data_IF_983293171846
#
_entry.id   IF_983293171846
#
_cell.length_a   1.000
_cell.length_b   1.000
_cell.length_c   1.000
_cell.angle_alpha   90.00
_cell.angle_beta   90.00
_cell.angle_gamma   90.00
#
_symmetry.space_group_name_H-M   'P 1'
#
loop_
_entity.id
_entity.type
_entity.pdbx_description
1 polymer ?
#
# COMPACT_ATOMS: atom_id res chain seq x y z
N UNK A 1 -7.43 9.61 19.07
CA UNK A 1 -6.27 8.97 18.33
C UNK A 1 -5.47 9.98 18.03
N UNK A 2 -3.71 9.83 18.22
CA UNK A 2 -2.90 10.56 17.67
C UNK A 2 -1.85 9.62 16.62
N UNK A 3 -0.46 9.40 16.35
CA UNK A 3 0.68 8.70 16.08
C UNK A 3 1.00 7.76 16.94
N UNK A 4 0.94 7.98 18.24
CA UNK A 4 0.85 7.54 19.88
C UNK A 4 0.16 5.93 19.77
N UNK A 5 -1.07 6.03 18.55
CA UNK A 5 -1.53 4.80 18.51
C UNK A 5 -1.28 4.22 17.16
N UNK A 6 -0.37 4.51 16.65
CA UNK A 6 -0.02 3.69 15.51
C UNK A 6 1.18 2.94 15.51
N UNK A 7 0.96 1.71 14.91
CA UNK A 7 1.90 0.91 14.79
C UNK A 7 1.70 1.20 13.09
N UNK A 8 3.19 1.24 12.10
CA UNK A 8 3.68 1.11 10.58
C UNK A 8 4.24 -0.47 10.89
N UNK A 9 4.19 -0.97 9.61
CA UNK A 9 4.51 -1.93 9.11
C UNK A 9 4.87 -1.79 7.73
N UNK A 10 6.49 -1.57 7.35
CA UNK A 10 7.04 -2.06 6.19
C UNK A 10 7.56 -3.23 5.47
N UNK A 11 6.76 -3.47 4.67
CA UNK A 11 7.30 -5.10 4.02
C UNK A 11 8.21 -4.88 2.74
N UNK A 12 8.95 -5.45 2.90
CA UNK A 12 10.14 -5.26 1.85
C UNK A 12 11.01 -6.91 1.81
N UNK A 13 11.46 -6.35 0.40
CA UNK A 13 12.75 -7.37 -0.08
C UNK A 13 13.04 -7.12 -1.41
N UNK A 14 14.68 -7.30 -1.00
CA UNK A 14 15.36 -6.65 -2.18
C UNK A 14 15.43 -5.27 -2.76
N UNK A 15 15.46 -4.09 -2.30
CA UNK A 15 14.50 -2.94 -3.12
C UNK A 15 15.24 -1.86 -1.87
N UNK A 16 16.80 -1.97 -1.50
CA UNK A 16 17.20 -0.60 -0.85
C UNK A 16 16.47 0.85 -0.77
N UNK A 17 16.43 1.24 -1.92
CA UNK A 17 16.32 2.62 -2.43
C UNK A 17 14.94 3.22 -2.16
N UNK A 18 13.93 1.97 -2.71
CA UNK A 18 12.46 2.17 -2.32
C UNK A 18 12.12 2.04 -0.99
N UNK A 19 12.88 1.13 -0.07
CA UNK A 19 12.77 0.87 1.68
C UNK A 19 12.71 1.84 1.78
N UNK A 20 13.82 3.10 1.67
CA UNK A 20 14.77 3.95 2.17
C UNK A 20 13.60 5.11 1.98
N UNK A 21 12.86 5.18 0.92
CA UNK A 21 12.53 6.28 0.10
C UNK A 21 10.77 6.28 1.38
N UNK A 22 10.60 4.93 1.55
CA UNK A 22 9.07 4.40 2.15
C UNK A 22 9.59 4.77 3.73
N UNK A 23 10.57 4.56 4.50
CA UNK A 23 10.96 4.62 5.92
C UNK A 23 10.98 6.70 5.84
N UNK A 24 11.89 6.76 5.15
CA UNK A 24 12.34 8.79 5.06
C UNK A 24 10.71 9.21 5.05
N UNK A 25 9.88 8.96 4.08
CA UNK A 25 8.11 9.57 4.15
C UNK A 25 8.09 8.67 5.70
N UNK A 26 7.70 8.00 6.07
CA UNK A 26 6.80 7.24 7.08
C UNK A 26 7.86 8.48 8.52
N UNK A 27 8.92 8.39 8.43
CA UNK A 27 9.51 9.63 9.34
C UNK A 27 9.06 11.10 9.34
N UNK A 28 9.06 11.63 8.21
CA UNK A 28 8.53 12.79 7.69
C UNK A 28 7.35 13.49 8.32
N UNK A 29 6.21 12.45 8.04
CA UNK A 29 5.19 12.26 8.08
C UNK A 29 3.73 11.79 9.19
N UNK A 30 4.56 10.52 9.58
CA UNK A 30 4.42 10.15 11.17
C UNK A 30 4.99 10.22 12.09
N UNK A 31 5.10 11.28 12.68
CA UNK A 31 6.17 11.41 13.52
C UNK A 31 5.58 11.58 14.87
N UNK A 32 6.25 10.24 15.89
CA UNK A 32 5.84 9.49 16.83
C UNK A 32 4.71 8.24 16.62
N UNK A 33 4.97 7.75 15.40
CA UNK A 33 4.32 5.74 15.08
C UNK A 33 5.32 5.36 15.31
N UNK A 34 5.14 3.80 15.50
CA UNK A 34 6.23 3.29 15.63
C UNK A 34 6.32 2.08 14.35
N UNK A 35 7.58 2.60 13.65
CA UNK A 35 7.97 2.17 12.98
C UNK A 35 8.25 0.18 13.00
N UNK A 36 8.03 -0.24 12.11
CA UNK A 36 9.01 -1.81 12.19
C UNK A 36 9.05 -2.45 10.71
N UNK A 37 10.51 -2.90 10.17
CA UNK A 37 10.25 -3.03 9.03
C UNK A 37 10.71 -5.05 9.29
N UNK A 38 9.72 -5.18 8.21
CA UNK A 38 9.61 -6.96 8.36
C UNK A 38 10.52 -7.55 7.02
N UNK A 39 11.40 -7.46 6.58
CA UNK A 39 12.47 -8.39 5.63
C UNK A 39 12.22 -9.58 5.08
N UNK A 40 11.79 -10.32 3.82
CA UNK A 40 11.49 -11.13 3.43
C UNK A 40 12.82 -12.10 2.82
N UNK A 41 13.68 -11.37 3.85
CA UNK A 41 14.98 -12.33 3.28
C UNK A 41 16.04 -11.60 2.12
N UNK A 42 16.11 -10.99 2.24
CA UNK A 42 17.04 -10.33 1.58
C UNK A 42 18.24 -10.70 1.28
N UNK A 43 18.82 -10.67 0.46
CA UNK A 43 19.85 -11.06 -0.24
C UNK A 43 21.03 -10.00 -0.78
N UNK A 44 20.22 -9.41 -1.36
CA UNK A 44 21.18 -7.71 -2.23
C UNK A 44 22.58 -7.17 -1.13
N UNK A 45 23.36 -7.21 -1.32
CA UNK A 45 24.31 -6.16 -0.46
C UNK A 45 23.57 -4.84 -0.50
N UNK A 46 23.41 -4.24 -1.11
CA UNK A 46 22.81 -2.93 -0.53
C UNK A 46 21.56 -2.94 0.02
N UNK A 47 20.39 -3.44 -0.15
CA UNK A 47 19.47 -3.77 0.98
C UNK A 47 19.94 -4.50 2.07
N UNK A 48 21.11 -5.02 2.30
CA UNK A 48 21.74 -5.52 3.76
C UNK A 48 22.36 -4.54 4.57
N UNK A 49 23.37 -3.80 3.31
CA UNK A 49 23.66 -2.75 3.76
C UNK A 49 22.65 -1.56 4.79
N UNK A 50 21.74 -1.21 4.18
CA UNK A 50 20.57 -0.13 5.06
C UNK A 50 19.68 -0.77 5.93
N UNK A 51 19.23 -2.01 5.74
CA UNK A 51 18.74 -3.02 6.76
C UNK A 51 20.11 -2.56 8.04
N UNK A 52 21.47 -3.35 7.87
CA UNK A 52 22.41 -2.74 9.14
C UNK A 52 22.21 -1.27 9.59
N UNK A 53 22.16 -0.40 8.62
CA UNK A 53 22.41 0.92 9.29
C UNK A 53 20.97 1.23 10.18
N UNK A 54 20.05 0.75 9.77
CA UNK A 54 18.37 1.00 10.64
C UNK A 54 19.01 1.21 12.84
N UNK A 55 18.21 1.56 13.09
CA UNK A 55 18.10 1.59 14.61
C UNK A 55 17.99 0.52 15.37
N UNK A 56 18.44 -0.63 16.13
CA UNK A 56 18.30 -1.71 16.49
C UNK A 56 16.82 -2.27 17.10
N UNK A 57 16.51 -3.22 16.71
CA UNK A 57 14.73 -3.55 16.92
C UNK A 57 13.94 -3.06 16.02
N UNK A 58 14.08 -2.27 14.85
CA UNK A 58 13.53 -1.27 14.14
C UNK A 58 13.60 -2.91 13.39
N UNK A 59 14.03 -3.85 12.82
CA UNK A 59 14.23 -4.76 11.60
C UNK A 59 13.86 -6.07 12.27
N UNK A 60 12.89 -6.82 11.88
CA UNK A 60 12.52 -8.00 11.89
C UNK A 60 12.56 -8.80 10.72
N UNK A 61 13.74 -9.60 11.14
CA UNK A 61 14.23 -10.51 9.84
C UNK A 61 12.98 -11.58 10.13
N UNK A 62 13.28 -13.00 9.05
CA UNK A 62 12.25 -14.34 8.80
C UNK A 62 13.03 -15.05 10.12
N UNK A 63 11.76 -15.67 10.11
CA UNK A 63 12.10 -16.80 11.00
C UNK A 63 12.55 -18.39 10.03
N UNK A 64 13.18 -18.98 10.69
CA UNK A 64 13.73 -19.93 10.51
C UNK A 64 13.07 -21.27 9.87
N UNK A 65 11.39 -20.96 9.32
CA UNK A 65 11.32 -22.28 8.46
C UNK A 65 10.21 -21.36 7.26
N UNK A 66 10.37 -20.78 7.08
CA UNK A 66 9.85 -20.01 6.43
C UNK A 66 9.33 -19.75 4.08
N UNK A 67 9.49 -20.60 3.71
CA UNK A 67 9.81 -20.02 1.90
C UNK A 67 9.01 -21.14 1.36
N UNK A 68 7.92 -21.42 1.38
CA UNK A 68 7.12 -21.89 0.47
C UNK A 68 5.99 -20.83 0.16
N UNK A 69 5.84 -19.89 -0.76
CA UNK A 69 4.36 -19.06 -1.49
C UNK A 69 5.29 -18.27 -2.67
N UNK A 70 4.30 -18.57 -3.66
CA UNK A 70 3.92 -17.03 -4.27
C UNK A 70 4.23 -15.55 -4.59
N UNK A 71 3.97 -15.58 -3.46
CA UNK A 71 3.83 -14.27 -2.70
C UNK A 71 5.41 -13.43 -2.05
N UNK A 72 6.07 -14.57 -1.58
CA UNK A 72 7.32 -14.47 -0.70
C UNK A 72 6.73 -14.83 0.53
N UNK A 73 7.49 -14.47 1.87
CA UNK A 73 6.72 -14.56 3.14
C UNK A 73 6.09 -12.75 3.20
N UNK A 74 5.35 -12.60 2.37
CA UNK A 74 4.83 -10.97 2.50
C UNK A 74 3.16 -11.55 3.49
N UNK A 75 2.68 -12.27 3.27
CA UNK A 75 1.13 -12.50 3.95
C UNK A 75 1.80 -13.26 5.78
N UNK A 76 2.49 -13.67 5.61
CA UNK A 76 3.57 -14.53 7.21
C UNK A 76 3.99 -13.45 7.53
N UNK A 77 4.67 -12.42 7.29
CA UNK A 77 5.05 -11.10 7.51
C UNK A 77 4.33 -10.32 8.26
N UNK A 78 3.17 -9.97 7.40
CA UNK A 78 2.06 -9.55 7.75
C UNK A 78 1.27 -9.96 8.72
N UNK A 79 1.21 -11.00 8.90
CA UNK A 79 0.88 -11.87 10.32
C UNK A 79 1.46 -11.55 11.55
N UNK A 80 3.15 -11.99 11.48
CA UNK A 80 3.56 -11.28 12.75
C UNK A 80 3.79 -9.76 12.90
N UNK A 81 3.53 -9.37 11.78
CA UNK A 81 3.18 -7.62 12.14
C UNK A 81 1.97 -7.41 13.17
N UNK A 82 0.66 -8.06 12.44
CA UNK A 82 -0.03 -7.89 13.54
C UNK A 82 -0.07 -8.90 14.79
N UNK A 83 0.64 -9.61 14.96
CA UNK A 83 0.93 -10.31 16.57
C UNK A 83 1.57 -9.41 17.28
N UNK A 84 2.67 -8.69 16.46
CA UNK A 84 3.28 -8.00 17.31
C UNK A 84 3.04 -6.23 17.82
N UNK A 85 1.57 -6.16 17.16
CA UNK A 85 0.75 -4.75 16.94
C UNK A 85 0.61 -4.22 18.45
N UNK A 86 1.04 -3.33 19.40
CA UNK A 86 0.74 -3.19 20.75
C UNK A 86 -0.09 -2.23 20.36
N UNK A 87 -0.19 -1.44 19.35
CA UNK A 87 -1.02 0.19 19.44
C UNK A 87 -2.78 0.05 18.92
N UNK A 88 -3.40 0.59 18.91
CA UNK A 88 -4.77 0.54 18.49
C UNK A 88 -4.95 0.18 17.05
N UNK A 89 -4.30 1.04 16.17
CA UNK A 89 -4.08 0.92 14.68
C UNK A 89 -2.70 0.27 14.49
N UNK A 90 -3.00 -0.36 12.98
CA UNK A 90 -1.67 -0.76 12.67
C UNK A 90 -1.78 -0.61 11.09
N UNK A 91 -1.19 0.24 10.76
CA UNK A 91 -0.68 0.90 9.03
C UNK A 91 0.51 0.10 8.40
N UNK A 92 -0.07 -1.20 7.08
CA UNK A 92 0.69 -1.58 6.53
C UNK A 92 1.24 -1.45 5.42
N UNK A 93 2.43 -1.37 4.92
CA UNK A 93 2.96 -0.32 3.65
C UNK A 93 3.76 -1.43 3.34
N UNK A 94 4.11 -1.29 1.84
CA UNK A 94 5.12 -1.96 1.10
C UNK A 94 6.18 -0.78 0.72
N UNK A 95 7.22 -1.73 0.33
CA UNK A 95 8.86 -0.69 0.51
C UNK A 95 8.22 0.38 -1.15
N UNK A 96 7.45 0.07 -1.91
CA UNK A 96 7.43 0.78 -3.18
C UNK A 96 6.29 1.62 -2.99
N UNK A 97 5.85 2.01 -1.78
CA UNK A 97 4.61 2.78 -1.25
C UNK A 97 6.34 4.40 -0.87
N UNK A 98 5.19 5.49 -0.05
CA UNK A 98 5.79 6.67 -0.08
C UNK A 98 4.67 7.33 0.70
N UNK A 99 4.43 7.68 2.05
CA UNK A 99 3.66 8.79 2.80
C UNK A 99 3.37 9.91 2.06
N UNK A 100 2.57 11.28 1.72
CA UNK A 100 2.93 11.75 0.88
C UNK A 100 2.62 12.86 1.52
N UNK A 101 2.01 13.31 2.62
CA UNK A 101 1.28 14.35 3.81
C UNK A 101 1.97 13.84 5.20
N UNK A 102 2.02 14.89 5.84
CA UNK A 102 1.32 14.71 7.13
C UNK A 102 0.10 14.37 7.66
N UNK A 103 -0.71 14.03 8.51
CA UNK A 103 -1.72 14.05 9.29
C UNK A 103 -2.26 15.22 10.52
N UNK A 104 -3.38 15.76 10.20
CA UNK A 104 -3.85 16.62 11.33
C UNK A 104 -4.89 16.05 12.11
N UNK A 105 -5.36 17.33 12.90
CA UNK A 105 -6.49 16.61 13.60
C UNK A 105 -7.45 16.05 13.11
N UNK A 106 -8.16 16.61 11.96
CA UNK A 106 -9.32 16.48 11.28
C UNK A 106 -9.03 15.06 10.16
N UNK A 107 -8.35 14.80 10.39
CA UNK A 107 -7.51 13.19 9.86
C UNK A 107 -7.83 12.27 11.08
N UNK A 108 -7.15 12.81 12.06
CA UNK A 108 -7.53 11.10 12.83
C UNK A 108 -9.03 11.50 14.05
N UNK A 109 -9.70 12.68 13.29
CA UNK A 109 -11.22 12.68 13.78
C UNK A 109 -11.92 12.36 12.61
N UNK A 110 -11.72 11.98 11.20
CA UNK A 110 -12.13 11.20 10.11
C UNK A 110 -12.01 9.30 10.55
N UNK A 111 -10.70 9.07 10.92
CA UNK A 111 -10.09 7.94 11.17
C UNK A 111 -11.50 7.17 12.15
N UNK A 112 -10.78 8.06 13.58
CA UNK A 112 -11.77 7.74 14.38
C UNK A 112 -13.04 7.35 14.46
N UNK A 113 -13.95 8.12 13.46
CA UNK A 113 -15.19 8.42 13.27
C UNK A 113 -15.45 6.86 12.62
N UNK A 114 -14.83 7.07 11.06
CA UNK A 114 -14.69 5.80 10.51
C UNK A 114 -14.88 4.18 11.21
N UNK A 115 -14.36 3.97 12.42
CA UNK A 115 -14.06 3.13 13.23
C UNK A 115 -15.18 2.95 14.25
N UNK A 116 -15.55 3.74 14.41
CA UNK A 116 -16.97 4.29 16.07
C UNK A 116 -18.21 4.05 15.21
N UNK A 117 -17.93 4.91 13.72
CA UNK A 117 -19.62 4.46 12.76
C UNK A 117 -19.89 3.12 12.90
N UNK A 118 -19.11 2.20 13.02
CA UNK A 118 -19.49 0.94 12.56
C UNK A 118 -18.75 -0.16 13.51
N UNK A 119 -19.13 -0.77 14.28
CA UNK A 119 -17.98 -2.13 15.22
C UNK A 119 -18.00 -2.80 14.10
N UNK A 120 -18.26 -2.90 13.54
CA UNK A 120 -17.96 -4.57 12.56
C UNK A 120 -16.96 -4.31 11.44
N UNK A 121 -16.28 -2.86 11.04
CA UNK A 121 -15.37 -1.85 10.51
C UNK A 121 -14.20 -2.13 10.91
N UNK A 122 -12.71 -3.28 10.55
CA UNK A 122 -12.08 -3.85 10.87
C UNK A 122 -10.62 -2.48 9.96
N UNK A 123 -10.71 -2.49 8.36
CA UNK A 123 -10.21 -1.68 7.45
C UNK A 123 -10.55 -0.71 7.23
N UNK A 124 -9.45 0.60 7.47
CA UNK A 124 -9.73 1.38 6.00
C UNK A 124 -8.32 1.86 5.17
N UNK A 125 -9.22 2.43 3.87
CA UNK A 125 -7.95 2.34 3.09
C UNK A 125 -7.69 3.66 2.95
N UNK A 126 -6.16 3.86 3.06
CA UNK A 126 -5.44 4.86 3.16
C UNK A 126 -4.87 5.16 1.84
N UNK A 127 -5.40 5.23 0.71
CA UNK A 127 -4.63 4.72 -0.55
C UNK A 127 -5.83 6.18 -1.58
N UNK A 128 -4.46 6.96 -2.27
CA UNK A 128 -5.13 7.42 -3.41
C UNK A 128 -5.23 6.71 -4.57
N UNK A 129 -6.52 7.12 -5.52
CA UNK A 129 -7.07 5.99 -6.13
C UNK A 129 -6.24 6.00 -7.82
N UNK A 130 -6.01 5.29 -7.83
CA UNK A 130 -4.93 4.78 -8.95
C UNK A 130 -5.91 5.43 -10.73
N UNK A 131 -5.56 6.23 -11.29
CA UNK A 131 -6.19 7.06 -12.64
C UNK A 131 -7.29 5.97 -13.21
N UNK A 132 -5.92 4.79 -13.96
CA UNK A 132 -6.63 3.46 -14.50
C UNK A 132 -7.87 3.17 -13.99
N UNK A 133 -8.07 3.19 -12.68
CA UNK A 133 -9.46 2.60 -11.91
C UNK A 133 -10.36 3.48 -11.71
N UNK A 134 -10.04 4.98 -12.02
CA UNK A 134 -10.99 5.62 -11.68
C UNK A 134 -12.43 5.61 -12.01
N UNK A 135 -12.82 5.15 -13.31
CA UNK A 135 -14.00 4.98 -13.76
C UNK A 135 -14.55 3.93 -13.14
N UNK A 136 -13.72 2.51 -12.51
CA UNK A 136 -14.54 1.81 -11.80
C UNK A 136 -14.42 2.08 -10.28
N UNK A 137 -13.72 3.14 -9.30
CA UNK A 137 -13.80 3.31 -7.99
C UNK A 137 -14.55 4.18 -8.17
N UNK A 138 -15.45 5.23 -9.29
CA UNK A 138 -16.52 5.92 -9.33
C UNK A 138 -17.59 5.37 -9.25
N UNK A 139 -17.88 4.43 -10.08
CA UNK A 139 -19.28 3.00 -10.02
C UNK A 139 -19.26 2.48 -9.05
N UNK A 140 -18.26 2.21 -8.16
CA UNK A 140 -18.13 1.12 -6.89
C UNK A 140 -18.31 1.88 -5.36
N UNK A 141 -18.09 3.00 -5.52
CA UNK A 141 -18.13 3.98 -4.61
C UNK A 141 -19.11 5.55 -4.81
N UNK A 142 -19.49 5.68 -3.10
CA UNK A 142 -20.19 6.60 -3.16
C UNK A 142 -19.68 7.60 -2.18
N UNK A 143 -19.32 9.14 -2.19
CA UNK A 143 -19.03 9.53 -1.05
C UNK A 143 -19.86 9.84 -0.36
N UNK A 144 -19.49 9.84 1.33
CA UNK A 144 -20.33 9.91 2.56
C UNK A 144 -19.28 11.60 3.42
N UNK A 145 -20.07 12.72 2.82
CA UNK A 145 -19.17 13.95 3.09
C UNK A 145 -19.30 14.26 4.67
N UNK A 146 -20.20 13.23 5.46
CA UNK A 146 -20.22 13.75 6.73
C UNK A 146 -19.68 13.41 7.60
N UNK A 147 -18.87 12.31 6.84
CA UNK A 147 -17.67 10.79 7.39
C UNK A 147 -16.29 11.25 6.37
N UNK A 148 -16.23 12.14 5.50
CA UNK A 148 -15.66 12.58 4.99
C UNK A 148 -14.80 10.94 4.19
N UNK A 149 -15.48 10.14 4.21
CA UNK A 149 -15.20 8.95 3.04
C UNK A 149 -15.83 8.78 2.03
N UNK A 150 -15.43 7.36 1.37
CA UNK A 150 -16.23 6.61 0.02
C UNK A 150 -16.64 5.19 0.38
N UNK A 151 -17.44 5.49 0.49
CA UNK A 151 -18.22 3.94 0.31
C UNK A 151 -18.45 3.07 -0.47
N UNK A 152 -19.12 1.79 -0.33
CA UNK A 152 -19.42 0.85 -1.19
C UNK A 152 -20.69 1.34 -1.10
N UNK A 153 -21.08 1.16 -2.66
CA UNK A 153 -22.53 1.25 -3.12
C UNK A 153 -23.67 -0.05 -2.44
N UNK A 154 -24.44 0.73 -1.52
CA UNK A 154 -25.44 -0.95 -1.50
C UNK A 154 -25.99 -1.27 -2.67
N UNK A 155 -26.76 -0.33 -3.52
CA UNK A 155 -27.72 -0.58 -4.33
C UNK A 155 -26.71 -1.58 -5.68
N UNK A 156 -25.50 -1.86 -5.99
CA UNK A 156 -24.68 -2.98 -6.33
C UNK A 156 -25.31 -4.25 -6.24
N UNK A 157 -25.30 -5.37 -7.00
CA UNK A 157 -25.07 -6.32 -6.95
C UNK A 157 -24.11 -6.75 -6.97
N UNK A 158 -23.48 -8.29 -5.96
CA UNK A 158 -22.46 -8.13 -5.39
C UNK A 158 -21.28 -8.55 -6.77
N UNK A 159 -20.80 -7.49 -7.74
CA UNK A 159 -20.00 -7.73 -9.11
C UNK A 159 -18.69 -7.78 -8.39
N UNK A 160 -17.89 -9.20 -8.74
CA UNK A 160 -16.72 -9.35 -8.37
C UNK A 160 -15.58 -8.59 -8.13
N UNK A 161 -16.08 -6.96 -8.65
CA UNK A 161 -14.84 -6.08 -8.16
C UNK A 161 -15.15 -5.58 -6.91
N UNK A 162 -16.58 -5.49 -6.49
CA UNK A 162 -16.77 -4.71 -5.22
C UNK A 162 -16.57 -5.74 -3.99
N UNK A 163 -17.05 -6.75 -4.50
CA UNK A 163 -16.51 -8.02 -3.37
C UNK A 163 -14.43 -7.69 -2.88
N UNK A 164 -14.31 -7.26 -4.24
CA UNK A 164 -12.35 -7.38 -3.91
C UNK A 164 -12.40 -5.57 -2.81
N UNK A 165 -13.18 -4.91 -2.77
CA UNK A 165 -13.12 -3.79 -1.71
C UNK A 165 -13.07 -4.30 -0.10
N UNK A 166 -12.81 -5.16 0.52
CA UNK A 166 -13.15 -5.65 1.48
C UNK A 166 -11.93 -5.55 2.28
N UNK A 167 -10.65 -5.49 1.86
CA UNK A 167 -9.22 -5.91 2.00
C UNK A 167 -8.28 -5.35 1.31
N UNK A 168 -7.11 -4.56 1.22
CA UNK A 168 -6.28 -4.55 0.74
C UNK A 168 -5.18 -4.34 1.81
N UNK A 169 -3.69 -5.14 1.06
CA UNK A 169 -2.28 -5.23 1.57
C UNK A 169 -1.71 -3.85 2.43
N UNK A 170 -1.99 -2.69 1.87
CA UNK A 170 -1.96 -1.42 2.38
C UNK A 170 -3.46 -0.81 2.89
N UNK A 171 -3.18 -1.27 4.34
CA UNK A 171 -4.21 -0.43 4.96
C UNK A 171 -4.34 -0.17 6.23
N UNK A 172 -5.16 0.75 6.64
CA UNK A 172 -5.18 1.04 8.41
C UNK A 172 -6.32 0.07 8.46
N UNK A 173 -5.64 -0.60 9.85
CA UNK A 173 -6.22 -1.74 10.59
C UNK A 173 -6.14 -1.78 12.20
N UNK A 174 -7.76 -2.00 12.36
CA UNK A 174 -8.21 -1.79 13.56
C UNK A 174 -7.55 -3.05 14.66
N UNK A 175 -6.65 -2.92 15.46
CA UNK A 175 -6.10 -4.47 16.18
C UNK A 175 -6.63 -4.78 16.41
N UNK A 176 -7.36 -4.58 18.02
CA UNK A 176 -8.04 -5.18 18.73
C UNK A 176 -9.47 -6.15 17.91
N UNK A 177 -9.93 -5.38 17.12
CA UNK A 177 -11.07 -5.88 16.15
C UNK A 177 -10.58 -6.92 15.13
N UNK A 178 -9.37 -6.82 14.85
CA UNK A 178 -8.58 -8.33 14.24
C UNK A 178 -8.40 -9.53 14.92
N UNK A 179 -7.93 -9.21 16.24
CA UNK A 179 -7.86 -10.06 17.21
C UNK A 179 -9.09 -10.70 18.11
N UNK A 180 -10.26 -9.71 18.10
CA UNK A 180 -11.29 -9.77 18.88
C UNK A 180 -12.43 -11.05 17.48
N UNK A 181 -12.13 -10.68 16.29
CA UNK A 181 -12.46 -11.84 14.85
C UNK A 181 -11.34 -12.75 15.15
N UNK A 182 -10.62 -12.66 15.52
CA UNK A 182 -9.78 -14.13 15.31
C UNK A 182 -8.62 -13.89 14.04
N UNK A 183 -9.03 -12.97 13.66
CA UNK A 183 -8.39 -12.97 12.02
C UNK A 183 -6.91 -13.19 11.84
N UNK A 184 -6.64 -13.99 10.46
CA UNK A 184 -5.00 -14.81 10.37
C UNK A 184 -5.19 -14.52 9.15
N UNK A 185 -4.09 -13.87 8.43
CA UNK A 185 -3.31 -13.39 7.36
C UNK A 185 -3.37 -14.88 6.53
N UNK A 186 -4.29 -15.08 4.89
CA UNK A 186 -4.50 -16.20 4.64
C UNK A 186 -3.27 -16.35 3.27
N UNK A 187 -2.85 -16.96 2.61
CA UNK A 187 -1.79 -17.11 1.46
C UNK A 187 -2.13 -16.50 0.37
N UNK A 188 -2.83 -15.67 -0.01
CA UNK A 188 -3.19 -14.73 -1.14
C UNK A 188 -4.39 -13.73 -0.65
N UNK A 189 -3.98 -13.05 -1.25
CA UNK A 189 -4.90 -11.65 -1.48
C UNK A 189 -6.69 -12.18 -1.34
N UNK A 190 -7.15 -12.73 -2.76
CA UNK A 190 -8.17 -13.49 -2.71
C UNK A 190 -8.54 -14.28 -1.77
N UNK A 191 -8.10 -14.66 -1.03
CA UNK A 191 -8.11 -15.49 0.74
C UNK A 191 -8.98 -14.76 1.61
N UNK A 192 -8.22 -13.61 1.97
CA UNK A 192 -7.65 -12.60 2.54
C UNK A 192 -9.03 -11.80 2.29
N UNK A 193 -9.35 -11.42 0.96
CA UNK A 193 -10.58 -10.83 0.62
C UNK A 193 -11.83 -11.20 1.38
N UNK A 194 -11.75 -12.88 0.95
CA UNK A 194 -12.86 -13.26 1.37
C UNK A 194 -13.36 -13.53 2.58
N UNK A 195 -12.27 -13.60 3.27
CA UNK A 195 -11.96 -13.81 5.05
C UNK A 195 -12.81 -12.45 4.92
N UNK A 196 -11.87 -11.16 4.91
CA UNK A 196 -12.74 -10.12 5.36
C UNK A 196 -14.02 -9.71 4.96
N UNK A 197 -14.45 -10.35 4.14
CA UNK A 197 -16.07 -10.30 3.86
C UNK A 197 -17.07 -10.79 4.62
N UNK A 198 -16.31 -12.34 5.26
CA UNK A 198 -17.46 -13.01 6.28
C UNK A 198 -17.00 -12.37 7.72
N UNK A 199 -16.10 -11.62 8.02
CA UNK A 199 -16.13 -11.30 9.58
C UNK A 199 -16.16 -9.86 9.43
N UNK A 200 -16.11 -8.91 8.73
CA UNK A 200 -16.10 -7.46 8.71
C UNK A 200 -17.03 -6.65 7.77
N UNK A 201 -17.41 -5.32 8.43
CA UNK A 201 -18.14 -4.13 7.36
C UNK A 201 -16.81 -4.24 6.22
N UNK A 202 -17.60 -3.75 5.08
CA UNK A 202 -17.01 -3.41 3.96
C UNK A 202 -16.11 -2.21 4.48
N UNK A 203 -15.17 -2.21 3.79
CA UNK A 203 -13.47 -1.17 4.11
C UNK A 203 -13.62 0.05 3.32
N UNK A 204 -13.92 1.31 4.02
CA UNK A 204 -14.39 2.13 3.09
C UNK A 204 -12.80 3.18 2.96
N UNK A 205 -13.13 3.56 1.88
CA UNK A 205 -11.93 4.82 0.82
C UNK A 205 -11.77 6.29 1.87
N UNK A 206 -10.30 6.66 2.64
CA UNK A 206 -10.51 7.86 2.98
C UNK A 206 -11.04 8.78 1.95
N UNK A 207 -11.46 10.48 1.93
CA UNK A 207 -11.36 11.29 1.19
C UNK A 207 -10.07 11.71 0.92
N UNK A 208 -9.92 11.89 1.66
CA UNK A 208 -8.03 12.55 2.13
C UNK A 208 -6.95 11.74 2.19
N UNK A 209 -6.73 10.84 1.11
CA UNK A 209 -5.97 9.61 1.36
C UNK A 209 -3.93 10.51 1.95
N UNK A 210 -3.65 10.35 2.33
CA UNK A 210 -1.88 10.21 2.60
C UNK A 210 -0.68 9.29 2.31
N UNK A 211 -1.37 7.79 0.84
CA UNK A 211 -0.58 7.30 0.84
C UNK A 211 -0.42 6.41 -0.68
N UNK A 212 0.40 6.79 -0.89
CA UNK A 212 0.45 5.98 -2.37
C UNK A 212 1.92 5.40 -3.34
N UNK A 213 1.55 5.04 -4.26
CA UNK A 213 3.26 3.86 -4.66
C UNK A 213 3.66 4.92 -5.78
N UNK A 214 5.11 4.64 -5.19
CA UNK A 214 6.14 5.02 -6.04
C UNK A 214 5.77 4.75 -7.60
N UNK A 215 5.55 5.67 -8.09
CA UNK A 215 5.61 5.33 -9.97
C UNK A 215 7.07 4.32 -10.48
N UNK A 216 6.77 3.66 -11.49
CA UNK A 216 7.93 3.01 -12.29
C UNK A 216 8.41 1.92 -11.13
N UNK A 217 7.88 1.21 -10.33
CA UNK A 217 8.84 0.54 -9.75
C UNK A 217 9.20 -1.28 -10.70
N UNK A 218 10.60 -1.34 -10.33
CA UNK A 218 11.17 -2.33 -10.65
C UNK A 218 10.06 -3.85 -10.55
N UNK A 219 10.11 -4.65 -11.63
CA UNK A 219 9.15 -5.78 -11.28
C UNK A 219 9.84 -7.04 -10.46
N UNK A 220 10.18 -7.36 -9.81
CA UNK A 220 10.19 -8.80 -9.07
C UNK A 220 9.06 -10.01 -9.28
N UNK A 221 9.31 -11.18 -9.78
CA UNK A 221 8.59 -12.07 -9.83
C UNK A 221 9.05 -13.44 -9.46
N UNK A 222 8.67 -14.46 -8.50
CA UNK A 222 9.49 -15.63 -8.01
C UNK A 222 11.30 -15.44 -7.61
N UNK A 223 10.89 -14.29 -7.00
CA UNK A 223 12.62 -14.44 -6.14
C UNK A 223 13.74 -13.85 -7.49
N UNK A 224 13.06 -13.58 -8.52
CA UNK A 224 13.94 -13.32 -9.85
C UNK A 224 13.81 -12.14 -10.28
N UNK A 225 14.87 -11.72 -11.34
CA UNK A 225 14.51 -10.82 -12.81
C UNK A 225 14.46 -11.84 -14.14
N UNK A 226 13.22 -11.05 -14.34
CA UNK A 226 12.83 -11.69 -15.82
C UNK A 226 14.02 -11.28 -17.25
N UNK A 227 14.32 -11.18 -17.72
CA UNK A 227 15.36 -10.70 -19.42
C UNK A 227 14.19 -9.06 -19.36
N UNK A 228 13.22 -9.22 -19.31
CA UNK A 228 12.41 -7.77 -19.42
C UNK A 228 12.67 -6.92 -18.25
N UNK A 229 12.68 -7.36 -16.74
CA UNK A 229 12.86 -6.32 -15.72
C UNK A 229 14.46 -6.16 -15.84
N UNK A 230 15.22 -7.14 -16.25
CA UNK A 230 16.64 -6.35 -16.20
C UNK A 230 16.75 -5.56 -17.65
N UNK A 231 16.07 -5.44 -18.47
CA UNK A 231 15.93 -4.52 -19.39
C UNK A 231 15.32 -3.34 -19.58
N UNK A 232 14.02 -3.20 -18.98
CA UNK A 232 13.41 -2.29 -18.27
C UNK A 232 14.68 -1.57 -16.97
N UNK A 233 15.31 -2.08 -16.29
CA UNK A 233 16.10 -1.59 -15.50
C UNK A 233 17.05 -0.30 -16.00
N UNK A 234 17.44 -0.59 -17.24
CA UNK A 234 18.61 -0.14 -18.13
C UNK A 234 17.75 0.78 -19.18
N UNK A 235 16.55 0.73 -19.19
CA UNK A 235 15.85 1.78 -19.67
C UNK A 235 15.00 3.03 -19.15
N UNK A 236 14.25 2.71 -18.19
CA UNK A 236 13.44 3.48 -16.84
C UNK A 236 14.66 3.59 -16.07
N UNK A 237 15.83 3.41 -15.50
CA UNK A 237 16.70 3.95 -14.80
C UNK A 237 17.10 2.86 -13.17
N UNK A 238 17.29 3.16 -12.29
CA UNK A 238 17.51 2.26 -11.20
C UNK A 238 17.00 4.00 -9.88
N UNK A 239 16.81 4.69 -10.43
CA UNK A 239 16.78 5.83 -9.65
C UNK A 239 15.08 5.56 -8.71
N UNK A 240 14.47 5.65 -8.05
CA UNK A 240 13.41 5.82 -7.25
C UNK A 240 12.36 6.90 -7.96
N UNK A 241 11.43 6.66 -8.16
CA UNK A 241 10.79 7.88 -9.04
C UNK A 241 9.72 8.12 -7.82
N UNK A 242 10.60 8.82 -6.65
CA UNK A 242 9.67 9.85 -5.60
C UNK A 242 8.81 10.65 -5.79
N UNK A 243 7.81 10.59 -5.02
CA UNK A 243 6.86 11.74 -5.06
C UNK A 243 6.83 12.86 -4.01
N UNK A 244 6.45 14.26 -4.89
CA UNK A 244 6.84 15.20 -4.18
C UNK A 244 5.99 15.91 -2.98
N UNK A 245 5.97 15.91 -1.89
CA UNK A 245 5.17 16.27 -0.67
C UNK A 245 4.11 17.26 -0.93
N UNK A 246 2.81 17.07 -0.50
CA UNK A 246 2.22 17.77 -0.99
C UNK A 246 2.44 18.96 0.40
N UNK A 247 1.92 20.36 -0.43
CA UNK A 247 2.34 21.50 0.40
C UNK A 247 0.79 21.62 0.80
N UNK A 248 1.05 22.64 2.05
CA UNK A 248 -0.26 23.01 2.94
C UNK A 248 -1.50 23.44 1.69
N UNK A 249 -1.08 23.91 0.76
CA UNK A 249 -2.01 24.53 -0.40
C UNK A 249 -3.08 23.13 -1.24
N UNK A 250 -2.05 22.48 -1.18
CA UNK A 250 -2.39 21.41 -2.23
C UNK A 250 -3.30 20.38 -0.72
N UNK A 251 -2.80 20.52 0.13
CA UNK A 251 -3.68 19.54 0.83
C UNK A 251 -5.10 20.51 1.34
N UNK A 252 -4.53 21.42 1.85
CA UNK A 252 -6.13 22.49 1.69
C UNK A 252 -7.20 22.31 0.71
N UNK A 253 -6.83 22.33 -0.14
CA UNK A 253 -7.50 22.27 -1.39
C UNK A 253 -7.75 20.97 -1.75
N UNK A 254 -7.46 19.55 -1.50
CA UNK A 254 -7.53 18.38 -1.26
C UNK A 254 -8.94 17.75 -0.25
N UNK A 255 -8.91 18.82 0.80
CA UNK A 255 -9.66 18.65 1.75
C UNK A 255 -11.26 19.86 1.66
N UNK A 256 -11.17 20.67 0.97
CA UNK A 256 -12.35 21.46 0.63
C UNK A 256 -12.90 21.21 -0.70
N UNK A 257 -12.31 20.22 -1.49
CA UNK A 257 -12.81 20.10 -2.93
C UNK A 257 -14.11 19.33 -2.67
N UNK A 258 -15.32 19.50 -4.03
CA UNK A 258 -16.24 18.79 -3.90
C UNK A 258 -15.70 16.69 -4.07
N UNK A 259 -16.61 16.32 -3.27
CA UNK A 259 -16.49 14.77 -3.25
C UNK A 259 -16.50 14.30 -4.49
N UNK A 260 -17.65 14.64 -5.53
CA UNK A 260 -17.75 14.16 -6.73
C UNK A 260 -16.37 14.13 -7.31
N UNK A 261 -15.65 15.01 -7.26
CA UNK A 261 -14.18 14.91 -7.29
C UNK A 261 -13.26 13.75 -6.75
N UNK A 262 -12.79 12.72 -7.00
CA UNK A 262 -12.69 11.58 -6.31
C UNK A 262 -10.77 11.92 -6.24
N UNK A 263 -10.23 11.28 -5.11
CA UNK A 263 -9.16 11.67 -4.79
C UNK A 263 -8.08 10.70 -5.86
N UNK A 264 -7.81 11.37 -6.89
CA UNK A 264 -7.08 10.55 -7.83
C UNK A 264 -5.51 10.78 -8.18
N UNK A 265 -4.44 10.13 -7.89
CA UNK A 265 -3.61 10.48 -7.43
C UNK A 265 -2.40 11.39 -8.31
N UNK A 266 -2.64 11.04 -9.32
CA UNK A 266 -2.44 11.37 -10.93
C UNK A 266 -3.02 13.00 -10.94
N UNK A 267 -4.05 13.65 -9.98
CA UNK A 267 -4.87 14.78 -10.10
C UNK A 267 -4.33 15.79 -8.48
N UNK A 268 -3.42 14.83 -8.06
CA UNK A 268 -3.67 15.57 -6.29
C UNK A 268 -1.92 15.51 -6.53
N UNK A 269 -1.20 14.54 -6.78
CA UNK A 269 0.22 14.00 -6.74
C UNK A 269 1.14 14.61 -7.66
N UNK A 270 2.30 14.79 -7.79
CA UNK A 270 3.24 15.02 -8.45
C UNK A 270 4.90 14.07 -8.54
N UNK A 271 5.36 13.55 -9.11
CA UNK A 271 6.79 13.18 -9.05
C UNK A 271 7.89 14.19 -8.61
N UNK A 272 8.73 13.66 -8.27
CA UNK A 272 9.94 14.78 -8.13
C UNK A 272 10.79 15.33 -9.56
N UNK A 273 10.77 13.61 -10.24
CA UNK A 273 11.55 13.27 -11.27
C UNK A 273 9.82 14.02 -13.02
N UNK A 274 10.47 14.63 -13.42
CA UNK A 274 9.71 15.55 -14.51
C UNK A 274 9.42 14.64 -15.32
N UNK A 275 10.32 13.63 -15.54
CA UNK A 275 10.06 12.89 -16.95
C UNK A 275 8.98 11.52 -16.63
N UNK A 276 8.70 11.20 -15.27
CA UNK A 276 7.98 10.62 -15.16
C UNK A 276 6.58 10.71 -15.64
N UNK A 277 5.58 10.23 -16.48
CA UNK A 277 4.77 10.24 -16.85
C UNK A 277 3.43 9.79 -16.16
N UNK A 278 2.10 10.75 -16.74
CA UNK A 278 1.20 10.25 -15.80
C UNK A 278 0.22 10.01 -17.10
N UNK A 279 -0.45 8.94 -16.90
CA UNK A 279 -0.71 8.01 -15.82
C UNK A 279 0.54 7.35 -15.19
N UNK A 280 0.75 7.39 -13.81
CA UNK A 280 2.05 6.72 -13.43
C UNK A 280 2.04 5.67 -13.74
N UNK A 281 2.85 4.70 -14.01
CA UNK A 281 3.30 3.49 -14.46
C UNK A 281 3.62 2.80 -12.94
N UNK A 282 3.07 1.57 -12.86
CA UNK A 282 3.05 1.10 -11.60
C UNK A 282 4.02 0.24 -11.88
N UNK A 283 4.68 -0.49 -12.99
CA UNK A 283 5.65 -1.83 -13.17
C UNK A 283 6.50 -1.34 -14.20
N UNK A 284 7.62 -1.18 -14.37
CA UNK A 284 8.08 -0.82 -15.17
C UNK A 284 8.71 -1.54 -16.59
N UNK A 285 8.33 -2.89 -16.57
CA UNK A 285 7.57 -3.63 -17.66
C UNK A 285 6.81 -3.27 -18.80
N UNK A 286 5.94 -2.56 -17.70
CA UNK A 286 5.04 -1.70 -18.63
C UNK A 286 5.20 -0.17 -18.62
N UNK A 287 6.33 0.17 -18.37
CA UNK A 287 6.83 1.60 -18.51
C UNK A 287 6.88 1.54 -20.86
N UNK A 288 7.18 0.42 -20.95
CA UNK A 288 6.83 0.69 -22.54
C UNK A 288 6.28 -0.51 -23.01
N UNK A 289 5.46 -0.10 -24.35
CA UNK A 289 4.57 -1.50 -24.65
C UNK A 289 5.42 -2.71 -24.88
N UNK A 290 6.99 -2.29 -25.69
CA UNK A 290 7.88 -3.69 -25.91
C UNK A 290 8.57 -4.19 -24.60
N UNK A 291 8.33 -3.71 -23.58
CA UNK A 291 8.98 -4.25 -22.56
C UNK A 291 7.61 -5.37 -22.23
N UNK A 292 6.46 -4.83 -22.36
CA UNK A 292 5.21 -5.34 -21.98
C UNK A 292 5.20 -6.56 -22.87
N UNK A 293 5.48 -6.54 -23.78
CA UNK A 293 5.21 -7.78 -24.87
C UNK A 293 6.59 -9.12 -25.04
N UNK A 294 8.04 -8.08 -24.72
CA UNK A 294 8.72 -9.17 -24.03
C UNK A 294 8.57 -10.06 -22.62
N UNK A 295 8.21 -9.38 -21.88
CA UNK A 295 7.43 -9.83 -20.38
C UNK A 295 6.82 -11.50 -20.60
N UNK A 296 5.35 -11.10 -21.36
CA UNK A 296 4.58 -11.40 -21.71
C UNK A 296 5.41 -13.02 -22.61
N UNK A 297 6.36 -13.04 -23.75
CA UNK A 297 6.69 -14.05 -24.37
C UNK A 297 7.69 -15.14 -23.08
N UNK A 298 8.32 -14.31 -22.39
CA UNK A 298 9.17 -14.60 -21.57
C UNK A 298 8.43 -15.73 -20.41
N UNK A 299 7.29 -15.23 -19.82
CA UNK A 299 6.19 -15.87 -19.12
C UNK A 299 5.53 -17.04 -19.66
N UNK A 300 5.59 -16.71 -21.09
CA UNK A 300 4.56 -18.24 -21.85
C UNK A 300 5.90 -19.15 -22.47
N UNK A 301 7.16 -18.58 -22.52
CA UNK A 301 8.24 -19.77 -22.67
C UNK A 301 8.34 -20.32 -21.27
N UNK A 302 8.53 -19.82 -19.95
CA UNK A 302 8.46 -20.83 -18.85
C UNK A 302 7.31 -21.44 -18.47
N UNK A 303 5.98 -20.82 -18.63
CA UNK A 303 5.34 -22.07 -18.66
C UNK A 303 4.61 -23.11 -19.33
N UNK A 304 5.69 -23.27 -20.38
CA UNK A 304 5.78 -24.19 -21.38
C UNK A 304 6.94 -25.32 -21.06
N UNK A 305 7.55 -25.17 -19.66
CA UNK A 305 7.96 -26.46 -19.09
C UNK A 305 7.77 -27.39 -17.75
#
# INVERSE_FOLDING_TARGET
MTFDDLDIAIFSYNRAAYLQNCVMSVQRHCPGARLTIFDDASTDPDTLAYLASLPEGMVVQPGSQDAAGRHGGLYYNMQRALDRADRTLLLTLQDDTQVVRSLDQSDWDTILSAFETDPLRAFLSVLFIKSVRETRYKRLLRPVPEQSLYDLRNDLSPQNHAKRMAYFDISLMHVDRLHAAHWQMQNSEAANVEQARRLFAPMPTMAHPFVFFCPEVPFFRNRGQSLAAKLALRVVGRDVKTLKDMTPAQIKAMKTRDMSTYPVAETFLEADNPKVRKPFVYKDVKARWWLSALHKIEQALKGRR
#
